data_IF_905685010348
#
_entry.id   IF_905685010348
#
_cell.length_a   1.000
_cell.length_b   1.000
_cell.length_c   1.000
_cell.angle_alpha   90.00
_cell.angle_beta   90.00
_cell.angle_gamma   90.00
#
_symmetry.space_group_name_H-M   'P 1'
#
loop_
_entity.id
_entity.type
_entity.pdbx_description
1 polymer ?
#
# COMPACT_ATOMS: atom_id res chain seq x y z
N UNK A 1 56.15 -22.68 -11.67
CA UNK A 1 56.36 -21.30 -11.98
C UNK A 1 55.15 -20.73 -12.07
N UNK A 2 54.44 -19.93 -10.82
CA UNK A 2 53.31 -19.63 -11.24
C UNK A 2 53.35 -18.13 -11.24
N UNK A 3 52.95 -17.42 -12.30
CA UNK A 3 52.74 -16.33 -12.83
C UNK A 3 51.31 -15.68 -11.86
N UNK A 4 52.29 -14.67 -10.90
CA UNK A 4 51.31 -13.67 -10.52
C UNK A 4 50.84 -12.73 -11.57
N UNK A 5 49.75 -13.04 -12.13
CA UNK A 5 49.01 -11.70 -12.73
C UNK A 5 48.40 -10.41 -11.47
N UNK A 6 49.31 -9.13 -11.97
CA UNK A 6 48.76 -7.85 -11.13
C UNK A 6 47.64 -7.51 -11.94
N UNK A 7 46.82 -6.97 -11.41
CA UNK A 7 45.65 -6.27 -11.78
C UNK A 7 46.33 -4.85 -12.24
N UNK A 8 45.99 -4.05 -13.62
CA UNK A 8 46.68 -2.88 -13.70
C UNK A 8 45.70 -1.63 -13.25
N UNK A 9 46.37 -0.62 -12.81
CA UNK A 9 45.44 0.52 -12.34
C UNK A 9 44.42 1.01 -13.33
N UNK A 10 44.74 0.84 -14.73
CA UNK A 10 44.04 1.79 -15.89
C UNK A 10 42.27 0.35 -15.62
N UNK A 11 42.82 -0.97 -15.72
CA UNK A 11 41.61 -1.74 -15.37
C UNK A 11 40.91 -1.30 -13.89
N UNK A 12 41.53 -1.41 -12.96
CA UNK A 12 40.47 -0.78 -11.46
C UNK A 12 40.25 0.57 -12.15
N UNK A 13 40.65 1.61 -12.54
CA UNK A 13 40.04 3.01 -12.78
C UNK A 13 38.46 2.62 -13.35
N UNK A 14 38.90 1.63 -14.60
CA UNK A 14 37.51 1.65 -15.52
C UNK A 14 36.28 0.98 -15.01
N UNK A 15 36.48 0.21 -14.21
CA UNK A 15 35.58 -0.22 -13.41
C UNK A 15 35.11 0.28 -12.53
N UNK A 16 35.07 1.46 -11.90
CA UNK A 16 35.25 2.21 -10.65
C UNK A 16 34.24 3.09 -11.70
N UNK A 17 34.97 3.65 -12.66
CA UNK A 17 33.60 4.72 -13.30
C UNK A 17 32.71 3.90 -13.76
N UNK A 18 32.40 2.93 -14.48
CA UNK A 18 31.40 2.15 -14.84
C UNK A 18 30.32 2.03 -13.80
N UNK A 19 30.39 1.33 -12.53
CA UNK A 19 29.72 1.52 -11.15
C UNK A 19 29.50 2.72 -10.90
N UNK A 20 30.24 3.82 -10.98
CA UNK A 20 29.65 5.03 -10.80
C UNK A 20 28.58 5.44 -12.05
N UNK A 21 28.32 5.07 -13.07
CA UNK A 21 27.45 5.54 -13.39
C UNK A 21 26.12 4.72 -13.65
N UNK A 22 26.79 3.24 -13.46
CA UNK A 22 25.37 2.31 -12.72
C UNK A 22 24.82 2.50 -11.72
N UNK A 23 25.25 3.22 -10.76
CA UNK A 23 25.21 3.49 -9.29
C UNK A 23 24.17 4.88 -9.37
N UNK A 24 24.50 5.82 -10.46
CA UNK A 24 23.95 7.18 -10.23
C UNK A 24 22.74 6.71 -10.64
N UNK A 25 22.43 6.52 -12.22
CA UNK A 25 20.48 5.82 -12.04
C UNK A 25 19.87 4.96 -11.21
N UNK A 26 20.51 4.36 -10.25
CA UNK A 26 19.49 3.56 -9.63
C UNK A 26 19.15 4.18 -8.32
N UNK A 27 20.02 5.40 -7.88
CA UNK A 27 19.46 6.26 -6.88
C UNK A 27 18.41 6.93 -7.10
N UNK A 28 18.25 7.47 -8.24
CA UNK A 28 17.04 8.36 -8.55
C UNK A 28 15.83 7.81 -8.76
N UNK A 29 16.06 6.46 -9.32
CA UNK A 29 15.03 5.82 -8.78
C UNK A 29 14.23 4.77 -7.88
N UNK A 30 14.73 5.10 -6.49
CA UNK A 30 14.81 3.93 -5.81
C UNK A 30 13.68 4.95 -4.85
N UNK A 31 13.41 6.26 -4.40
CA UNK A 31 12.15 7.26 -4.08
C UNK A 31 11.35 6.81 -4.11
N UNK A 32 10.68 6.98 -5.94
CA UNK A 32 9.74 6.40 -5.99
C UNK A 32 9.05 5.24 -5.98
N UNK A 33 10.10 3.73 -6.49
CA UNK A 33 9.67 2.43 -6.25
C UNK A 33 9.65 2.29 -4.47
N UNK A 34 10.35 2.86 -3.82
CA UNK A 34 9.81 2.54 -2.16
C UNK A 34 8.47 2.86 -2.37
N UNK A 35 7.94 4.31 -2.73
CA UNK A 35 6.28 4.50 -2.17
C UNK A 35 5.37 3.53 -3.13
N UNK A 36 5.57 3.48 -4.43
CA UNK A 36 4.98 1.95 -4.81
C UNK A 36 4.68 0.83 -3.85
N UNK A 37 5.72 0.80 -3.59
CA UNK A 37 5.76 -1.02 -2.97
C UNK A 37 5.30 -0.47 -1.48
N UNK A 38 5.31 0.54 -0.86
CA UNK A 38 4.13 0.88 0.21
C UNK A 38 3.04 0.56 -0.43
N UNK A 39 2.58 1.69 -1.09
CA UNK A 39 0.80 1.58 -1.97
C UNK A 39 0.55 -0.24 -2.17
N UNK A 40 1.19 -0.80 -2.78
CA UNK A 40 1.17 -2.14 -2.62
C UNK A 40 0.69 -3.27 -1.97
N UNK A 41 1.50 -2.76 -0.01
CA UNK A 41 1.54 -3.24 0.59
C UNK A 41 0.75 -3.06 1.31
N UNK A 42 -0.14 -1.09 1.18
CA UNK A 42 -1.50 -1.27 1.64
C UNK A 42 -2.49 -1.32 1.32
N UNK A 43 -2.50 -2.01 -0.44
CA UNK A 43 -3.65 -2.52 -1.34
C UNK A 43 -3.71 -3.91 -0.56
N UNK A 44 -2.61 -4.91 -0.36
CA UNK A 44 -2.33 -6.06 0.48
C UNK A 44 -3.56 -6.44 1.27
N UNK A 45 -3.51 -5.05 2.95
CA UNK A 45 -3.76 -4.79 4.20
C UNK A 45 -4.95 -4.85 3.56
N UNK A 46 -5.93 -3.75 2.35
CA UNK A 46 -7.16 -3.42 2.30
C UNK A 46 -8.01 -4.76 2.12
N UNK A 47 -7.34 -5.89 1.03
CA UNK A 47 -7.63 -6.66 0.55
C UNK A 47 -7.99 -7.62 1.89
N UNK A 48 -7.49 -7.60 2.64
CA UNK A 48 -7.16 -8.47 3.69
C UNK A 48 -8.33 -8.14 4.90
N UNK A 49 -8.93 -6.84 4.70
CA UNK A 49 -10.03 -6.08 5.42
C UNK A 49 -11.36 -6.53 5.11
N UNK A 50 -11.50 -7.24 3.70
CA UNK A 50 -12.61 -7.84 3.05
C UNK A 50 -12.99 -8.96 4.01
N UNK A 51 -11.74 -10.04 4.20
CA UNK A 51 -12.31 -11.08 4.88
C UNK A 51 -12.19 -11.00 6.38
N UNK A 52 -11.96 -10.07 7.06
CA UNK A 52 -12.02 -9.88 8.24
C UNK A 52 -13.37 -9.40 9.03
N UNK A 53 -13.68 -8.11 7.63
CA UNK A 53 -15.36 -7.33 7.60
C UNK A 53 -16.51 -8.70 7.85
N UNK A 54 -16.04 -9.66 6.52
CA UNK A 54 -16.91 -10.73 6.85
C UNK A 54 -17.06 -10.95 7.73
N UNK A 55 -16.19 -12.03 8.45
CA UNK A 55 -16.01 -12.76 9.61
C UNK A 55 -16.47 -12.20 10.51
N UNK A 56 -16.30 -11.09 10.75
CA UNK A 56 -17.17 -10.06 11.69
C UNK A 56 -18.72 -10.45 11.76
N UNK A 57 -19.04 -9.92 10.33
CA UNK A 57 -20.07 -9.84 9.94
C UNK A 57 -21.28 -11.32 9.87
N UNK A 58 -20.72 -12.47 10.22
CA UNK A 58 -20.91 -13.56 10.40
C UNK A 58 -21.31 -13.84 11.60
N UNK A 59 -20.61 -13.17 13.09
CA UNK A 59 -20.68 -13.43 14.12
C UNK A 59 -21.69 -12.29 14.73
N UNK A 60 -21.73 -11.73 14.44
CA UNK A 60 -22.65 -10.13 14.92
C UNK A 60 -23.52 -9.95 14.06
N UNK A 61 -24.15 -10.11 12.91
CA UNK A 61 -25.12 -9.91 12.10
C UNK A 61 -25.05 -8.58 11.84
N UNK A 62 -24.07 -7.84 11.85
CA UNK A 62 -23.78 -6.36 11.34
C UNK A 62 -21.94 -6.03 11.27
N UNK A 63 -22.05 -4.96 10.06
CA UNK A 63 -20.51 -4.73 10.33
C UNK A 63 -20.34 -3.57 11.22
N UNK A 64 -21.44 -2.86 12.06
CA UNK A 64 -21.52 -1.78 12.89
C UNK A 64 -19.92 -1.79 14.23
N UNK A 65 -19.40 -1.03 14.07
CA UNK A 65 -18.17 -1.09 15.19
C UNK A 65 -17.34 -2.50 14.70
N UNK A 66 -17.59 -2.88 13.71
CA UNK A 66 -15.64 -3.75 12.52
C UNK A 66 -14.41 -2.95 12.85
N UNK A 67 -14.68 -2.13 13.20
CA UNK A 67 -13.43 -1.02 13.11
C UNK A 67 -12.69 -0.69 13.90
N UNK A 68 -13.71 -0.75 15.35
CA UNK A 68 -12.83 -0.73 16.72
C UNK A 68 -13.36 -1.35 17.80
N UNK A 69 -14.13 -2.45 17.40
CA UNK A 69 -13.81 -3.73 17.95
C UNK A 69 -12.70 -4.28 18.14
N UNK A 70 -11.70 -4.35 19.23
CA UNK A 70 -10.36 -4.92 19.08
C UNK A 70 -10.45 -6.52 18.33
N UNK A 71 -10.28 -6.22 16.87
CA UNK A 71 -10.38 -7.28 16.31
C UNK A 71 -9.54 -7.08 14.78
N UNK A 72 -9.48 -8.39 14.00
CA UNK A 72 -8.40 -7.79 12.83
C UNK A 72 -8.72 -6.90 11.81
N UNK A 73 -9.97 -6.48 11.77
CA UNK A 73 -9.98 -4.90 11.07
C UNK A 73 -9.15 -3.84 11.24
N UNK A 74 -9.44 -3.41 12.69
CA UNK A 74 -8.75 -2.32 13.75
C UNK A 74 -7.02 -2.45 13.10
N UNK A 75 -6.54 -3.71 13.18
CA UNK A 75 -5.22 -3.96 13.42
C UNK A 75 -4.99 -3.96 11.95
N UNK A 76 -5.62 -4.01 10.57
CA UNK A 76 -5.08 -3.83 9.32
C UNK A 76 -5.27 -2.34 9.12
N UNK A 77 -6.04 -1.32 9.42
CA UNK A 77 -6.03 -0.35 9.32
C UNK A 77 -5.25 0.44 10.02
N UNK A 78 -4.48 0.11 11.13
CA UNK A 78 -3.88 0.89 11.46
C UNK A 78 -2.04 0.49 10.94
N UNK A 79 -2.18 -1.06 10.03
CA UNK A 79 -1.00 -1.76 8.82
C UNK A 79 -1.07 -0.50 7.63
N UNK A 80 -1.97 -0.01 7.54
CA UNK A 80 -2.53 0.68 6.20
C UNK A 80 -1.79 2.18 6.52
N UNK A 81 -2.01 2.33 7.79
CA UNK A 81 -2.13 3.95 8.31
C UNK A 81 -0.36 3.93 8.15
N UNK A 82 0.23 3.20 9.41
CA UNK A 82 2.30 3.16 8.75
C UNK A 82 2.61 3.03 7.55
N UNK A 83 1.47 2.70 6.68
CA UNK A 83 2.48 2.32 5.40
C UNK A 83 2.17 3.24 4.46
N UNK A 84 1.34 4.17 4.58
CA UNK A 84 0.81 5.53 3.82
C UNK A 84 1.01 6.75 4.07
N UNK A 85 1.23 6.39 5.95
CA UNK A 85 1.56 7.95 6.46
C UNK A 85 -0.24 8.55 6.82
N UNK A 86 -0.76 8.30 6.44
CA UNK A 86 -2.89 8.87 6.62
C UNK A 86 -3.35 7.39 6.85
N UNK A 87 -4.73 7.97 7.77
CA UNK A 87 -5.03 7.17 7.97
C UNK A 87 -6.39 6.80 7.29
N UNK A 88 -6.53 5.42 7.04
CA UNK A 88 -7.68 4.86 6.16
C UNK A 88 -9.08 5.13 6.42
N UNK A 89 -10.00 5.46 6.15
CA UNK A 89 -11.31 5.95 6.43
C UNK A 89 -12.09 4.28 6.42
N UNK A 90 -12.52 3.71 6.87
CA UNK A 90 -13.39 2.59 7.18
C UNK A 90 -15.00 3.24 7.30
N UNK A 91 -15.56 3.02 6.79
CA UNK A 91 -17.28 3.57 6.77
C UNK A 91 -18.41 2.24 6.85
N UNK A 92 -18.74 1.97 7.45
CA UNK A 92 -19.93 1.04 7.46
C UNK A 92 -21.34 1.79 8.58
N UNK A 93 -22.62 0.64 7.67
CA UNK A 93 -23.87 0.11 8.32
C UNK A 93 -23.68 -0.82 8.67
N UNK A 94 -24.86 -1.20 9.20
CA UNK A 94 -25.38 -2.37 9.48
C UNK A 94 -25.04 -4.01 8.59
N UNK A 95 -25.19 -3.51 6.46
CA UNK A 95 -25.14 -4.02 5.95
C UNK A 95 -24.08 -4.28 4.73
N UNK A 96 -23.57 -2.92 4.48
CA UNK A 96 -22.45 -2.40 3.92
C UNK A 96 -21.39 -1.88 4.57
N UNK A 97 -20.26 -1.78 3.87
CA UNK A 97 -18.89 -1.39 4.54
C UNK A 97 -17.93 -0.85 3.52
N UNK A 98 -17.54 0.40 3.31
CA UNK A 98 -16.19 0.26 2.24
C UNK A 98 -15.12 1.15 3.26
N UNK A 99 -13.58 0.57 2.72
CA UNK A 99 -12.36 1.32 3.01
C UNK A 99 -11.73 2.07 1.92
N UNK A 100 -11.15 2.99 2.36
CA UNK A 100 -10.38 3.60 1.17
C UNK A 100 -9.33 4.31 2.07
N UNK A 101 -8.58 4.53 1.22
CA UNK A 101 -7.36 5.14 2.01
C UNK A 101 -6.35 5.61 0.47
N UNK A 102 -5.84 7.31 1.03
CA UNK A 102 -4.80 8.00 -0.03
C UNK A 102 -3.43 7.51 -0.48
N UNK A 103 -3.64 7.46 -1.75
CA UNK A 103 -2.04 6.46 -1.53
C UNK A 103 -1.11 7.51 -2.21
N UNK A 104 0.44 6.86 -1.40
CA UNK A 104 1.71 7.65 -1.47
C UNK A 104 2.30 8.38 -2.94
N UNK A 105 1.72 7.54 -3.47
CA UNK A 105 2.28 7.51 -4.95
C UNK A 105 1.96 8.22 -5.98
N UNK A 106 0.65 8.40 -6.18
CA UNK A 106 -0.20 8.78 -6.93
C UNK A 106 -1.24 10.05 -7.02
N UNK A 107 -0.50 10.92 -6.24
CA UNK A 107 -1.13 12.73 -6.43
C UNK A 107 -2.83 12.65 -6.24
N UNK A 108 -3.62 12.37 -5.54
CA UNK A 108 -5.01 12.57 -5.30
C UNK A 108 -5.54 11.66 -5.63
N UNK A 109 -5.13 10.09 -5.66
CA UNK A 109 -5.62 9.13 -5.92
C UNK A 109 -5.79 8.30 -4.94
N UNK A 110 -6.80 7.72 -4.18
CA UNK A 110 -7.15 6.85 -3.01
C UNK A 110 -7.62 5.91 -4.33
N UNK A 111 -7.24 4.80 -2.92
CA UNK A 111 -7.35 2.91 -3.31
C UNK A 111 -8.76 3.11 -1.85
N UNK A 112 -10.27 2.62 -3.15
CA UNK A 112 -11.25 2.17 -2.62
C UNK A 112 -11.43 0.34 -2.59
N UNK A 113 -11.85 0.27 -1.46
CA UNK A 113 -12.60 -1.55 -1.50
C UNK A 113 -13.56 -1.76 -0.57
N UNK A 114 -15.10 -2.30 -1.17
CA UNK A 114 -16.65 -2.22 -0.87
C UNK A 114 -16.44 -3.90 -0.18
N UNK A 115 -18.00 -4.03 0.14
CA UNK A 115 -18.80 -5.12 0.24
C UNK A 115 -19.27 -5.26 -0.55
N UNK A 116 -19.60 -4.71 -1.92
CA UNK A 116 -19.91 -5.04 -3.11
C UNK A 116 -19.14 -6.21 -3.78
N UNK A 117 -17.93 -5.84 -3.87
CA UNK A 117 -16.37 -6.51 -4.46
C UNK A 117 -15.66 -5.40 -5.27
N UNK A 118 -16.10 -4.80 -5.06
CA UNK A 118 -14.87 -3.71 -5.88
C UNK A 118 -14.39 -3.43 -5.30
N UNK A 119 -12.75 -3.28 -6.06
CA UNK A 119 -11.18 -2.96 -5.70
C UNK A 119 -10.65 -2.59 -6.19
N UNK A 120 -10.17 -0.78 -6.37
CA UNK A 120 -9.91 -0.12 -7.34
C UNK A 120 -9.24 1.35 -7.01
N UNK A 121 -9.20 1.95 -7.99
CA UNK A 121 -8.26 3.93 -7.84
C UNK A 121 -9.20 4.54 -7.91
N UNK A 122 -9.05 5.44 -7.08
CA UNK A 122 -10.39 6.35 -7.54
C UNK A 122 -9.99 7.73 -7.25
N UNK A 123 -10.27 8.81 -7.88
CA UNK A 123 -9.90 10.46 -7.04
C UNK A 123 -10.12 10.25 -5.79
N UNK A 124 -9.33 10.98 -4.68
CA UNK A 124 -9.44 11.09 -3.49
C UNK A 124 -10.75 12.19 -3.24
N UNK A 125 -11.51 12.51 -4.05
CA UNK A 125 -12.47 13.51 -4.23
C UNK A 125 -13.85 13.21 -4.56
N UNK A 126 -13.64 12.05 -5.57
CA UNK A 126 -14.97 10.93 -5.60
C UNK A 126 -14.69 9.80 -4.61
N UNK A 127 -14.31 10.00 -3.40
CA UNK A 127 -14.29 8.42 -2.59
C UNK A 127 -15.71 8.39 -1.75
N UNK A 128 -16.28 7.82 -1.56
CA UNK A 128 -17.77 7.83 -0.34
C UNK A 128 -17.46 8.60 0.69
N UNK A 129 -18.23 9.60 0.72
CA UNK A 129 -18.69 10.55 2.40
C UNK A 129 -19.28 9.61 2.78
N UNK A 130 -19.18 9.97 4.15
CA UNK A 130 -20.35 8.91 5.13
C UNK A 130 -21.94 9.30 4.86
N UNK A 131 -22.13 7.97 4.34
CA UNK A 131 -23.52 7.71 3.74
C UNK A 131 -23.78 6.98 2.87
N UNK A 132 -22.12 7.11 1.93
CA UNK A 132 -22.22 6.23 0.46
C UNK A 132 -21.39 5.11 1.04
N UNK A 133 -21.57 4.03 0.56
CA UNK A 133 -21.13 2.90 1.11
C UNK A 133 -20.38 1.61 0.04
N UNK A 134 -20.56 2.54 -1.45
CA UNK A 134 -20.38 1.91 -1.96
C UNK A 134 -18.79 2.48 -3.49
N UNK A 135 -17.68 2.07 -3.60
CA UNK A 135 -17.11 2.88 -4.39
C UNK A 135 -17.46 2.55 -5.73
N UNK A 136 -17.66 3.85 -6.34
CA UNK A 136 -18.51 4.51 -7.43
C UNK A 136 -17.32 5.37 -8.38
#
# INVERSE_FOLDING_TARGET
>A
MSKNKGFTLIELLVVIAIIGILASIILVNLGSTRKQARDVSAISSMSSIRAAAEVFFSINNTYVGADVAAGDVDRLLEAVNTQLGAKPVFNEDQYNWEVHAVLSSSGGMSYCVDSTGFAGKMLTTAVPVSGDLTCL
#
